data_IF_769021404946
#
_entry.id   IF_769021404946
#
_cell.length_a   1.000
_cell.length_b   1.000
_cell.length_c   1.000
_cell.angle_alpha   90.00
_cell.angle_beta   90.00
_cell.angle_gamma   90.00
#
_symmetry.space_group_name_H-M   'P 1'
#
loop_
_entity.id
_entity.type
_entity.pdbx_description
1 polymer ?
#
# COMPACT_ATOMS: atom_id res chain seq x y z
N UNK A 1 -13.35 0.41 49.43
CA UNK A 1 -13.47 0.08 48.03
C UNK A 1 -12.42 0.47 46.50
N UNK A 2 -11.64 -0.33 46.65
CA UNK A 2 -10.17 -0.84 45.25
C UNK A 2 -10.83 -0.38 44.15
N UNK A 3 -11.30 0.44 43.31
CA UNK A 3 -11.46 0.01 41.58
C UNK A 3 -10.12 -0.07 41.33
N UNK A 4 -10.18 -1.74 40.85
CA UNK A 4 -9.09 -1.74 39.90
C UNK A 4 -9.44 -1.90 38.42
N UNK A 5 -8.80 -0.78 38.02
CA UNK A 5 -8.86 -0.81 36.31
C UNK A 5 -8.23 -1.86 35.56
N UNK A 6 -9.15 -2.54 35.25
CA UNK A 6 -8.48 -3.67 34.44
C UNK A 6 -8.05 -2.85 33.06
N UNK A 7 -6.80 -2.37 32.80
CA UNK A 7 -6.08 -2.36 31.78
C UNK A 7 -5.98 -3.49 31.06
N UNK A 8 -7.10 -3.95 30.27
CA UNK A 8 -6.98 -5.14 29.59
C UNK A 8 -6.21 -4.42 28.02
N UNK A 9 -4.32 -4.44 28.38
CA UNK A 9 -3.34 -4.33 27.42
C UNK A 9 -3.60 -5.45 26.47
N UNK A 10 -3.41 -5.11 25.29
CA UNK A 10 -3.07 -5.24 24.18
C UNK A 10 -1.77 -6.23 23.79
N UNK A 11 -1.73 -7.20 24.37
CA UNK A 11 -0.33 -7.93 24.74
C UNK A 11 -0.56 -8.75 23.15
N UNK A 12 0.54 -8.87 22.64
CA UNK A 12 1.18 -9.21 21.27
C UNK A 12 0.88 -10.82 21.27
N UNK A 13 0.72 -10.89 22.49
CA UNK A 13 0.83 -12.70 22.95
C UNK A 13 -0.33 -13.43 22.68
N UNK A 14 -1.87 -12.46 22.62
CA UNK A 14 -2.71 -12.82 22.19
C UNK A 14 -3.15 -12.82 20.90
N UNK A 15 -2.33 -12.87 19.84
CA UNK A 15 -2.77 -13.19 18.29
C UNK A 15 -2.86 -14.92 18.74
N UNK A 16 -3.67 -15.26 18.95
CA UNK A 16 -3.49 -16.71 17.98
C UNK A 16 -2.86 -17.08 16.84
N UNK A 17 -1.91 -17.91 17.00
CA UNK A 17 -0.69 -18.45 16.05
C UNK A 17 -1.03 -18.34 15.04
N UNK A 18 -2.15 -17.88 14.09
CA UNK A 18 -2.43 -17.86 12.69
C UNK A 18 -2.18 -16.24 12.87
N UNK A 19 -1.91 -15.76 11.57
CA UNK A 19 -1.82 -14.79 11.03
C UNK A 19 -3.26 -13.90 10.47
N UNK A 20 -3.83 -12.82 11.19
CA UNK A 20 -5.36 -12.53 10.61
C UNK A 20 -5.56 -12.83 9.34
N UNK A 21 -6.09 -13.46 8.54
CA UNK A 21 -6.41 -13.40 7.00
C UNK A 21 -7.39 -12.74 6.82
N UNK A 22 -7.15 -12.01 5.30
CA UNK A 22 -7.89 -10.83 4.85
C UNK A 22 -9.43 -11.75 4.46
N UNK A 23 -10.32 -11.36 5.02
CA UNK A 23 -11.83 -11.72 4.61
C UNK A 23 -12.15 -11.73 3.16
N UNK A 24 -11.75 -12.79 2.35
CA UNK A 24 -12.44 -13.00 0.93
C UNK A 24 -13.96 -13.29 0.52
N UNK A 25 -14.40 -12.96 0.06
CA UNK A 25 -15.91 -13.53 -0.26
C UNK A 25 -16.23 -14.00 -1.47
N UNK A 26 -14.84 -14.08 -2.26
CA UNK A 26 -14.92 -14.75 -3.54
C UNK A 26 -13.53 -15.11 -4.11
N UNK A 27 -13.43 -16.24 -4.84
CA UNK A 27 -11.97 -17.04 -5.06
C UNK A 27 -11.36 -15.48 -6.26
N UNK A 28 -10.09 -15.51 -5.74
CA UNK A 28 -8.99 -14.95 -6.42
C UNK A 28 -8.60 -15.74 -7.50
N UNK A 29 -8.62 -16.95 -8.05
CA UNK A 29 -8.80 -17.60 -9.16
C UNK A 29 -9.30 -16.88 -10.37
N UNK A 30 -10.86 -16.69 -9.75
CA UNK A 30 -11.66 -16.63 -10.76
C UNK A 30 -12.16 -15.40 -11.19
N UNK A 31 -11.21 -14.00 -10.14
CA UNK A 31 -10.82 -13.02 -10.56
C UNK A 31 -9.97 -12.88 -11.56
N UNK A 32 -8.94 -13.18 -11.46
CA UNK A 32 -7.93 -13.84 -12.46
C UNK A 32 -8.37 -14.08 -14.07
N UNK A 33 -9.29 -15.67 -13.74
CA UNK A 33 -10.07 -15.98 -14.75
C UNK A 33 -10.31 -14.57 -15.57
N UNK A 34 -11.40 -13.75 -15.12
CA UNK A 34 -11.97 -12.75 -15.65
C UNK A 34 -11.27 -11.44 -16.25
N UNK A 35 -9.83 -11.16 -15.48
CA UNK A 35 -9.16 -10.60 -15.69
C UNK A 35 -7.92 -11.02 -17.10
N UNK A 36 -8.10 -12.43 -17.40
CA UNK A 36 -7.75 -12.40 -18.82
C UNK A 36 -8.73 -12.92 -19.62
N UNK A 37 -10.19 -12.67 -19.82
CA UNK A 37 -10.88 -12.63 -20.62
C UNK A 37 -10.86 -10.90 -20.96
N UNK A 38 -10.89 -9.87 -20.04
CA UNK A 38 -10.55 -8.78 -20.39
C UNK A 38 -9.60 -8.10 -20.84
N UNK A 39 -8.24 -8.81 -20.81
CA UNK A 39 -7.34 -8.98 -21.51
C UNK A 39 -7.22 -9.22 -22.86
N UNK A 40 -7.94 -10.60 -23.44
CA UNK A 40 -8.11 -10.88 -24.41
C UNK A 40 -9.41 -10.02 -25.30
N UNK A 41 -10.11 -9.29 -24.37
CA UNK A 41 -11.15 -8.37 -25.39
C UNK A 41 -10.84 -6.91 -25.55
N UNK A 42 -9.31 -6.75 -24.90
CA UNK A 42 -8.95 -5.21 -25.17
C UNK A 42 -8.71 -4.86 -26.25
N UNK A 43 -7.52 -5.72 -27.49
CA UNK A 43 -7.72 -5.06 -28.56
C UNK A 43 -9.34 -4.15 -29.27
N UNK A 44 -10.54 -5.16 -28.98
CA UNK A 44 -11.55 -4.53 -29.33
C UNK A 44 -12.14 -3.14 -29.05
N UNK A 45 -11.54 -3.01 -27.43
CA UNK A 45 -11.93 -1.70 -27.04
C UNK A 45 -10.82 -0.54 -26.18
N UNK A 46 -10.01 -0.73 -27.39
CA UNK A 46 -8.24 0.37 -26.62
C UNK A 46 -8.84 1.66 -26.38
N UNK A 47 -9.58 2.07 -27.08
CA UNK A 47 -10.29 3.34 -27.27
C UNK A 47 -11.29 3.71 -26.25
N UNK A 48 -11.72 2.71 -25.25
CA UNK A 48 -12.97 2.99 -24.87
C UNK A 48 -12.21 3.26 -22.88
N UNK A 49 -13.00 4.54 -22.83
CA UNK A 49 -12.28 4.55 -21.17
C UNK A 49 -12.64 4.33 -20.32
N UNK A 50 -14.07 3.94 -20.77
CA UNK A 50 -14.55 3.24 -19.07
C UNK A 50 -14.06 1.31 -19.16
N UNK A 51 -13.67 0.86 -20.32
CA UNK A 51 -12.73 0.00 -20.02
C UNK A 51 -11.46 -0.20 -19.71
N UNK A 52 -10.89 1.22 -20.25
CA UNK A 52 -9.30 1.59 -19.48
C UNK A 52 -9.59 1.26 -17.49
N UNK A 53 -10.87 1.98 -17.45
CA UNK A 53 -10.74 2.37 -16.45
C UNK A 53 -10.99 0.81 -15.37
N UNK A 54 -11.95 -0.14 -16.19
CA UNK A 54 -12.37 -1.20 -15.57
C UNK A 54 -10.76 -2.43 -15.35
N UNK A 55 -10.17 -2.18 -16.24
CA UNK A 55 -9.15 -3.16 -16.48
C UNK A 55 -7.82 -2.89 -15.72
N UNK A 56 -7.70 -1.41 -15.63
CA UNK A 56 -6.77 -0.62 -14.77
C UNK A 56 -6.98 -1.39 -13.12
N UNK A 57 -8.12 -1.00 -12.76
CA UNK A 57 -8.82 -1.39 -11.11
C UNK A 57 -8.99 -2.71 -10.99
N UNK A 58 -9.68 -4.23 -12.33
CA UNK A 58 -9.47 -5.40 -12.27
C UNK A 58 -8.19 -5.87 -11.83
N UNK A 59 -7.38 -5.15 -12.44
CA UNK A 59 -5.59 -5.84 -12.81
C UNK A 59 -4.93 -5.43 -11.76
N UNK A 60 -5.11 -4.19 -10.39
CA UNK A 60 -5.06 -3.74 -9.63
C UNK A 60 -5.02 -4.42 -8.14
N UNK A 61 -6.64 -5.09 -8.73
CA UNK A 61 -7.64 -5.79 -7.79
C UNK A 61 -6.54 -7.58 -7.30
N UNK A 62 -6.40 -7.98 -8.82
CA UNK A 62 -5.72 -9.11 -8.74
C UNK A 62 -4.18 -9.29 -7.81
N UNK A 63 -4.00 -8.15 -8.49
CA UNK A 63 -2.09 -8.20 -7.55
C UNK A 63 -2.18 -7.62 -6.38
N UNK A 64 -2.94 -6.78 -6.00
CA UNK A 64 -3.19 -6.64 -4.33
C UNK A 64 -3.54 -7.92 -3.64
N UNK A 65 -4.51 -8.63 -4.03
CA UNK A 65 -4.31 -10.25 -3.82
C UNK A 65 -3.17 -11.06 -3.72
N UNK A 66 -3.08 -11.14 -4.66
CA UNK A 66 -1.36 -11.62 -4.86
C UNK A 66 -0.34 -10.98 -3.82
N UNK A 67 -0.21 -10.08 -3.74
CA UNK A 67 0.56 -8.82 -2.81
C UNK A 67 -0.18 -9.45 -1.06
N UNK A 68 -0.88 -9.86 -0.76
CA UNK A 68 -1.70 -10.57 0.21
C UNK A 68 -0.45 -11.85 0.95
N UNK A 69 -1.04 -12.60 -0.40
CA UNK A 69 -0.53 -13.88 -0.40
C UNK A 69 1.20 -13.75 0.17
N UNK A 70 2.04 -12.92 -0.71
CA UNK A 70 3.50 -12.99 -0.77
C UNK A 70 3.70 -12.04 0.43
N UNK A 71 2.55 -11.71 0.70
CA UNK A 71 3.48 -10.82 2.52
C UNK A 71 2.77 -11.74 3.50
N UNK A 72 1.87 -12.83 3.15
CA UNK A 72 1.75 -14.28 4.38
C UNK A 72 2.77 -15.07 4.47
N UNK A 73 3.08 -15.37 3.31
CA UNK A 73 4.21 -15.98 2.73
C UNK A 73 5.83 -15.32 3.79
N UNK A 74 6.09 -14.35 3.60
CA UNK A 74 7.06 -13.61 3.72
C UNK A 74 6.89 -13.66 5.60
N UNK A 75 5.92 -13.54 5.82
CA UNK A 75 5.42 -13.48 7.56
C UNK A 75 5.77 -15.06 7.77
N UNK A 76 5.49 -16.04 7.60
CA UNK A 76 5.64 -17.22 7.67
C UNK A 76 7.00 -17.97 7.46
N UNK A 77 7.93 -16.98 7.09
CA UNK A 77 9.33 -17.60 6.58
C UNK A 77 9.77 -16.89 8.05
N UNK A 78 9.91 -15.62 7.97
CA UNK A 78 10.41 -15.25 9.33
C UNK A 78 9.93 -16.01 10.69
N UNK A 79 8.64 -16.36 10.72
CA UNK A 79 8.78 -17.15 12.29
C UNK A 79 9.47 -18.21 12.02
N UNK A 80 9.77 -19.04 10.60
CA UNK A 80 10.70 -20.09 10.66
C UNK A 80 11.78 -19.61 10.74
N UNK A 81 12.03 -18.49 10.55
CA UNK A 81 13.90 -18.08 10.96
C UNK A 81 14.34 -17.82 9.34
N UNK A 82 13.22 -18.70 8.49
CA UNK A 82 14.00 -18.59 7.22
C UNK A 82 14.64 -17.10 6.63
N UNK A 83 15.77 -16.88 6.60
CA UNK A 83 16.21 -15.63 5.95
C UNK A 83 16.01 -15.46 4.88
N UNK A 84 16.73 -16.31 3.58
CA UNK A 84 16.65 -16.17 2.54
C UNK A 84 15.31 -16.30 1.86
N UNK A 85 14.31 -17.34 2.46
CA UNK A 85 13.04 -16.94 1.93
C UNK A 85 12.29 -15.09 2.54
N UNK A 86 12.29 -15.00 3.47
CA UNK A 86 12.01 -13.97 3.61
C UNK A 86 12.61 -12.72 2.88
N UNK A 87 13.76 -12.48 2.60
CA UNK A 87 14.24 -11.67 1.52
C UNK A 87 14.15 -11.72 0.53
N UNK A 88 13.54 -13.24 -0.40
CA UNK A 88 13.00 -13.31 -1.52
C UNK A 88 11.67 -12.91 -1.73
N UNK A 89 10.74 -12.81 -0.64
CA UNK A 89 9.19 -12.74 -0.54
C UNK A 89 8.96 -10.96 -0.28
N UNK A 90 10.14 -10.69 0.21
CA UNK A 90 10.02 -9.40 0.54
C UNK A 90 10.33 -7.97 -0.55
N UNK A 91 11.46 -8.32 -1.74
CA UNK A 91 11.22 -7.91 -2.78
C UNK A 91 10.17 -8.43 -3.76
N UNK A 92 9.34 -9.52 -3.44
CA UNK A 92 8.82 -9.74 -4.18
C UNK A 92 7.69 -8.65 -4.10
N UNK A 93 7.35 -8.88 -2.83
CA UNK A 93 6.19 -7.56 -2.11
C UNK A 93 6.72 -6.56 -2.64
N UNK A 94 7.66 -5.72 -2.41
CA UNK A 94 8.25 -4.78 -2.88
C UNK A 94 8.39 -4.24 -4.55
N UNK A 95 8.67 -5.16 -5.11
CA UNK A 95 8.32 -5.21 -6.61
C UNK A 95 6.81 -4.67 -7.13
N UNK A 96 5.84 -5.73 -6.85
CA UNK A 96 4.63 -5.75 -6.75
C UNK A 96 3.98 -3.98 -6.58
N UNK A 97 4.80 -3.77 -5.30
CA UNK A 97 4.10 -2.11 -5.36
C UNK A 97 4.30 -1.30 -6.16
N UNK A 98 5.87 -1.26 -7.00
CA UNK A 98 6.01 -0.29 -7.86
C UNK A 98 5.34 -0.74 -8.92
N UNK A 99 5.15 -2.10 -9.47
CA UNK A 99 4.49 -2.43 -10.21
C UNK A 99 2.76 -1.82 -10.75
N UNK A 100 2.14 -2.24 -9.35
CA UNK A 100 0.86 -1.46 -9.31
C UNK A 100 0.62 0.12 -9.27
N UNK A 101 1.79 0.81 -8.26
CA UNK A 101 1.96 2.27 -9.38
C UNK A 101 2.23 2.64 -10.29
N UNK A 102 2.90 2.10 -11.26
CA UNK A 102 2.98 2.17 -12.85
C UNK A 102 1.80 1.79 -13.31
N UNK A 103 0.98 0.77 -12.64
CA UNK A 103 -0.51 0.39 -13.63
C UNK A 103 -1.60 1.79 -13.06
N UNK A 104 -1.31 1.83 -12.19
CA UNK A 104 -2.11 2.79 -11.39
C UNK A 104 -1.94 4.38 -12.43
N UNK A 105 -0.43 4.51 -12.75
CA UNK A 105 -0.39 5.80 -13.20
C UNK A 105 -0.85 5.78 -14.78
N UNK A 106 -1.57 4.48 -15.61
CA UNK A 106 -2.08 4.57 -16.97
C UNK A 106 -3.27 4.99 -16.84
N UNK A 107 -3.89 5.41 -15.77
CA UNK A 107 -5.48 6.22 -15.96
C UNK A 107 -5.47 7.68 -14.66
N UNK A 108 -6.27 8.55 -15.15
CA UNK A 108 -6.74 9.89 -15.01
C UNK A 108 -7.26 9.62 -13.39
N UNK A 109 -8.11 8.49 -13.15
CA UNK A 109 -8.80 8.22 -11.64
C UNK A 109 -8.05 7.41 -10.76
N UNK A 110 -6.75 7.38 -11.19
CA UNK A 110 -5.46 6.64 -10.09
C UNK A 110 -4.84 7.08 -9.86
N UNK A 111 -4.84 8.97 -9.75
CA UNK A 111 -3.48 9.84 -9.28
C UNK A 111 -3.64 10.15 -8.06
N UNK A 112 -2.31 10.68 -7.26
CA UNK A 112 -2.49 11.29 -6.34
C UNK A 112 -2.69 12.86 -6.75
N UNK A 113 -2.06 13.18 -7.73
CA UNK A 113 -1.93 14.81 -8.08
C UNK A 113 -3.13 15.11 -8.17
N UNK A 114 -4.21 14.88 -8.73
CA UNK A 114 -5.52 15.83 -8.57
C UNK A 114 -6.21 15.84 -7.24
N UNK A 115 -6.07 15.00 -6.02
CA UNK A 115 -6.43 15.03 -5.04
C UNK A 115 -5.72 16.13 -4.37
N UNK A 116 -4.44 16.79 -4.55
CA UNK A 116 -3.13 17.21 -3.80
C UNK A 116 -3.66 18.76 -4.72
N UNK A 117 -3.90 18.89 -6.43
CA UNK A 117 -4.36 19.79 -6.75
C UNK A 117 -5.50 20.32 -6.37
N UNK A 118 -6.53 19.83 -6.24
CA UNK A 118 -7.64 20.26 -5.93
C UNK A 118 -7.35 20.84 -4.71
N UNK A 119 -7.33 20.42 -3.59
CA UNK A 119 -7.05 20.75 -2.49
C UNK A 119 -6.30 22.24 -2.56
N UNK A 120 -5.37 22.24 -3.10
CA UNK A 120 -4.34 23.35 -3.00
C UNK A 120 -5.07 24.51 -3.61
N UNK A 121 -6.30 24.36 -4.96
CA UNK A 121 -6.77 25.33 -5.57
C UNK A 121 -8.15 26.09 -4.68
N UNK A 122 -8.05 25.71 -3.33
CA UNK A 122 -8.99 26.14 -2.94
C UNK A 122 -8.17 27.10 -1.74
N UNK A 123 -7.30 27.19 -1.83
CA UNK A 123 -6.51 28.36 -0.68
C UNK A 123 -6.90 29.82 -1.29
N UNK A 124 -6.38 30.75 -1.03
CA UNK A 124 -6.40 32.10 -0.96
C UNK A 124 -4.78 32.39 -0.91
N UNK A 125 -4.31 32.27 0.36
CA UNK A 125 -3.00 32.47 0.28
C UNK A 125 -1.95 31.27 0.57
N UNK A 126 -0.78 31.22 0.26
CA UNK A 126 0.12 30.37 0.17
C UNK A 126 0.25 29.77 1.51
N UNK A 127 0.09 30.32 2.57
CA UNK A 127 -0.11 29.57 3.96
C UNK A 127 -1.76 28.62 3.94
N UNK A 128 -2.31 29.00 3.51
CA UNK A 128 -3.57 28.02 3.51
C UNK A 128 -3.33 26.95 2.11
N UNK A 129 -2.59 27.17 1.13
CA UNK A 129 -2.33 26.09 0.72
C UNK A 129 -1.54 25.03 1.05
N UNK A 130 -0.45 25.33 1.56
CA UNK A 130 0.30 24.63 2.73
C UNK A 130 -0.55 23.55 3.59
N UNK A 131 -1.19 24.61 3.85
CA UNK A 131 -2.21 23.87 5.45
C UNK A 131 -2.88 22.67 4.36
N UNK A 132 -4.01 23.02 3.38
CA UNK A 132 -4.87 22.49 2.25
C UNK A 132 -4.18 20.91 1.95
N UNK A 133 -2.34 21.45 1.35
CA UNK A 133 -2.59 20.13 0.84
C UNK A 133 -1.24 19.10 1.94
N UNK A 134 -1.57 19.71 2.75
CA UNK A 134 -1.33 18.96 4.68
C UNK A 134 -2.16 18.53 4.74
N UNK A 135 -3.42 19.19 4.91
CA UNK A 135 -4.66 17.93 4.79
C UNK A 135 -5.19 17.15 4.58
N UNK A 136 -4.77 17.59 3.24
CA UNK A 136 -5.23 16.41 1.74
C UNK A 136 -4.21 15.03 2.24
N UNK A 137 -2.83 15.11 2.24
CA UNK A 137 -1.86 14.23 2.49
C UNK A 137 -1.97 13.21 3.84
N UNK A 138 -2.41 13.93 4.81
CA UNK A 138 -3.14 13.62 6.13
C UNK A 138 -4.31 12.56 6.19
N UNK A 139 -5.52 13.20 5.65
CA UNK A 139 -6.78 12.14 5.59
C UNK A 139 -6.22 10.97 4.78
N UNK A 140 -5.53 11.07 3.56
CA UNK A 140 -5.47 9.41 3.00
C UNK A 140 -4.30 8.59 3.70
N UNK A 141 -4.01 9.27 4.71
CA UNK A 141 -2.48 8.23 5.17
C UNK A 141 -2.76 8.45 7.05
N UNK A 142 -2.62 9.39 7.60
CA UNK A 142 -2.18 9.36 9.44
C UNK A 142 -3.75 9.35 9.67
N UNK A 143 -4.54 10.54 9.06
CA UNK A 143 -6.11 10.81 9.58
C UNK A 143 -6.43 12.02 10.52
N UNK A 144 -5.39 11.58 11.62
CA UNK A 144 -4.74 12.76 12.64
C UNK A 144 -3.93 12.64 13.39
N UNK A 145 -3.34 13.01 14.37
CA UNK A 145 -2.47 13.20 15.00
C UNK A 145 -1.97 12.02 15.64
N UNK A 146 -0.48 11.91 15.81
CA UNK A 146 0.50 10.65 16.37
C UNK A 146 1.14 11.01 17.43
N UNK A 147 2.10 10.24 18.30
CA UNK A 147 3.22 10.32 19.21
C UNK A 147 4.42 9.51 18.31
N UNK A 148 5.69 9.94 18.67
CA UNK A 148 6.48 9.30 18.19
C UNK A 148 6.86 7.78 17.74
N UNK A 149 5.81 7.54 19.03
CA UNK A 149 5.80 6.00 18.80
C UNK A 149 4.74 5.30 18.80
N UNK A 150 3.12 6.27 18.73
CA UNK A 150 2.14 5.97 18.65
C UNK A 150 1.48 6.39 17.31
N UNK A 151 0.98 5.77 16.46
CA UNK A 151 0.36 6.20 15.41
C UNK A 151 -0.95 6.37 15.61
N UNK A 152 -1.92 7.30 14.66
CA UNK A 152 -3.13 7.77 14.69
C UNK A 152 -4.26 6.29 14.79
N UNK A 153 -5.06 6.29 15.60
CA UNK A 153 -6.09 4.93 15.53
C UNK A 153 -7.04 4.89 14.20
N UNK A 154 -6.70 5.86 13.68
CA UNK A 154 -7.12 6.14 12.32
C UNK A 154 -6.11 5.90 11.01
N UNK A 155 -5.15 5.38 11.21
CA UNK A 155 -3.86 5.49 9.98
C UNK A 155 -4.24 5.00 9.05
N UNK A 156 -4.30 4.90 8.25
CA UNK A 156 -4.80 3.95 6.96
C UNK A 156 -6.54 4.03 6.36
N UNK A 157 -6.94 4.55 7.62
CA UNK A 157 -8.66 4.27 7.50
C UNK A 157 -8.78 4.71 5.54
N UNK A 158 -8.66 6.41 5.50
CA UNK A 158 -8.95 6.33 4.32
C UNK A 158 -8.22 6.29 3.17
N UNK A 159 -7.28 5.28 3.43
CA UNK A 159 -6.41 4.70 2.19
C UNK A 159 -6.72 4.92 0.99
N UNK A 160 -5.92 5.11 0.06
CA UNK A 160 -6.02 5.13 -1.49
C UNK A 160 -5.40 4.00 -2.46
N UNK A 161 -5.52 3.68 -3.22
CA UNK A 161 -4.44 2.95 -4.19
C UNK A 161 -4.10 3.74 -5.53
N UNK A 162 -3.53 4.70 -5.14
CA UNK A 162 -3.04 6.03 -6.38
C UNK A 162 -1.35 6.04 -6.61
N UNK A 163 -1.53 5.99 -7.86
CA UNK A 163 -0.24 6.32 -8.29
C UNK A 163 0.76 7.87 -8.02
N UNK A 164 1.76 7.78 -6.99
CA UNK A 164 2.26 8.31 -6.46
C UNK A 164 2.62 8.36 -4.92
N UNK A 165 1.31 7.84 -4.47
CA UNK A 165 1.02 7.57 -2.81
C UNK A 165 1.13 6.60 -2.30
N UNK A 166 1.26 5.27 -3.37
CA UNK A 166 1.96 3.98 -2.94
C UNK A 166 3.63 3.96 -3.82
N UNK A 167 4.21 4.51 -4.55
CA UNK A 167 5.66 4.46 -4.32
C UNK A 167 5.99 5.52 -3.15
N UNK A 168 5.65 6.82 -3.14
CA UNK A 168 6.00 7.73 -2.17
C UNK A 168 5.70 7.43 -0.53
N UNK A 169 4.75 6.84 -0.47
CA UNK A 169 4.33 6.52 0.86
C UNK A 169 3.78 5.21 1.79
N UNK A 170 3.67 4.36 0.70
CA UNK A 170 3.23 2.53 0.97
C UNK A 170 4.40 2.02 1.07
N UNK A 171 5.41 2.03 -0.33
CA UNK A 171 6.70 1.68 -0.35
C UNK A 171 7.66 1.40 0.52
N UNK A 172 7.69 2.57 1.08
CA UNK A 172 8.94 2.83 2.23
C UNK A 172 8.77 2.51 3.32
N UNK A 173 7.42 1.95 3.69
CA UNK A 173 6.79 1.73 4.70
C UNK A 173 7.11 0.41 4.97
N UNK A 174 6.78 -0.32 4.21
CA UNK A 174 6.93 -1.64 4.03
C UNK A 174 8.41 -1.96 3.69
N UNK A 175 8.87 -1.38 3.17
CA UNK A 175 10.44 -1.17 2.87
C UNK A 175 11.37 -1.22 4.08
N UNK A 176 10.64 -0.46 5.12
CA UNK A 176 11.56 -0.39 6.65
C UNK A 176 10.47 -1.56 7.61
N UNK A 177 9.57 -1.76 7.15
CA UNK A 177 9.07 -3.00 8.01
C UNK A 177 9.82 -4.40 7.64
N UNK A 178 9.98 -4.33 6.59
CA UNK A 178 11.24 -5.75 5.85
C UNK A 178 12.26 -5.72 5.94
N UNK A 179 12.74 -4.40 6.22
CA UNK A 179 14.53 -4.48 7.12
C UNK A 179 14.79 -4.69 8.16
N UNK A 180 13.37 -3.96 8.72
CA UNK A 180 13.08 -4.58 10.39
C UNK A 180 13.07 -6.33 10.66
N UNK A 181 12.54 -6.48 9.97
CA UNK A 181 12.34 -8.34 10.13
C UNK A 181 13.64 -8.82 9.53
N UNK A 182 14.18 -8.93 8.67
CA UNK A 182 15.64 -9.10 8.17
C UNK A 182 16.80 -8.99 8.95
N UNK A 183 16.91 -7.74 9.67
CA UNK A 183 17.57 -7.51 10.67
C UNK A 183 17.16 -8.07 11.99
N UNK A 184 16.39 -8.37 12.65
CA UNK A 184 16.07 -9.03 13.61
C UNK A 184 16.55 -10.51 13.85
N UNK A 185 16.61 -11.48 12.07
CA UNK A 185 17.28 -12.81 12.32
C UNK A 185 18.34 -12.83 12.45
N UNK A 186 18.90 -11.84 11.14
CA UNK A 186 20.57 -11.47 11.52
C UNK A 186 21.40 -11.69 12.48
N UNK A 187 20.77 -10.27 12.97
CA UNK A 187 21.33 -10.57 14.53
C UNK A 187 20.85 -11.12 16.00
N UNK A 188 19.85 -12.29 15.32
CA UNK A 188 19.18 -12.97 16.53
C UNK A 188 18.62 -12.46 17.60
N UNK A 189 17.89 -11.38 17.33
CA UNK A 189 17.43 -10.77 18.49
C UNK A 189 15.99 -10.20 17.82
N UNK A 190 14.93 -9.82 19.34
CA UNK A 190 13.85 -9.71 18.53
C UNK A 190 12.89 -8.68 18.09
N UNK A 191 12.57 -8.69 16.91
CA UNK A 191 11.67 -7.47 16.62
C UNK A 191 11.68 -6.08 17.18
N UNK A 192 12.18 -5.52 16.66
CA UNK A 192 12.55 -3.97 17.74
C UNK A 192 11.24 -3.05 16.97
N UNK A 193 10.29 -3.00 18.16
CA UNK A 193 8.76 -2.76 17.51
C UNK A 193 8.85 -1.25 17.87
N UNK A 194 9.41 -0.58 19.19
CA UNK A 194 9.34 0.96 19.59
C UNK A 194 10.90 1.17 18.12
N UNK A 195 11.66 1.34 18.16
CA UNK A 195 12.04 1.59 16.70
C UNK A 195 11.81 1.41 15.79
N UNK A 196 11.20 0.97 15.12
CA UNK A 196 10.35 0.30 13.67
C UNK A 196 9.33 1.56 13.51
N UNK A 197 8.32 1.69 15.06
CA UNK A 197 7.35 2.47 14.48
C UNK A 197 7.94 4.14 14.87
N UNK A 198 9.12 4.03 15.45
CA UNK A 198 9.39 6.02 15.22
C UNK A 198 10.03 6.07 14.03
N UNK A 199 10.42 4.80 13.34
CA UNK A 199 11.28 5.19 11.98
C UNK A 199 9.49 5.76 10.99
N UNK A 200 8.80 4.66 11.09
CA UNK A 200 8.21 4.92 9.98
C UNK A 200 7.08 5.69 10.56
N UNK A 201 6.55 6.56 11.39
CA UNK A 201 6.11 7.51 11.99
C UNK A 201 6.86 8.56 11.52
N UNK A 202 7.94 8.76 12.03
CA UNK A 202 8.73 9.86 11.12
C UNK A 202 8.53 10.32 10.09
N UNK A 203 8.44 9.15 9.12
CA UNK A 203 8.93 9.60 7.78
C UNK A 203 7.44 9.86 7.02
N UNK A 204 6.61 9.03 7.81
CA UNK A 204 4.88 9.77 8.08
C UNK A 204 4.62 10.90 8.11
N UNK A 205 5.11 11.69 9.09
CA UNK A 205 4.67 13.24 9.08
C UNK A 205 5.57 13.86 8.24
N UNK A 206 6.76 13.23 7.74
CA UNK A 206 7.54 14.05 7.09
C UNK A 206 7.06 14.26 5.29
N UNK A 207 6.26 12.77 5.01
CA UNK A 207 5.96 12.79 4.10
C UNK A 207 4.43 13.41 4.09
N UNK A 208 3.59 13.86 4.94
CA UNK A 208 2.74 15.09 5.17
C UNK A 208 3.34 16.63 4.95
N UNK A 209 4.00 16.60 5.66
CA UNK A 209 4.51 17.84 5.33
C UNK A 209 5.57 18.22 4.19
N UNK A 210 5.56 16.86 3.37
CA UNK A 210 6.04 17.69 1.75
C UNK A 210 5.81 18.47 0.89
N UNK A 211 6.09 18.67 -0.02
CA UNK A 211 5.89 19.62 -1.07
C UNK A 211 6.24 19.24 -2.81
N UNK A 212 6.52 17.83 -2.59
CA UNK A 212 6.54 16.86 -4.01
C UNK A 212 5.64 17.18 -5.00
N UNK A 213 5.66 17.15 -6.02
CA UNK A 213 4.56 17.60 -7.29
C UNK A 213 4.71 15.87 -7.46
N UNK A 214 3.35 15.49 -8.29
CA UNK A 214 2.72 14.31 -8.51
C UNK A 214 1.80 14.48 -9.56
N UNK A 215 2.34 13.40 -10.31
CA UNK A 215 1.08 13.61 -12.15
C UNK A 215 -0.36 14.01 -11.74
N UNK A 216 -0.96 14.84 -12.45
CA UNK A 216 -2.11 15.06 -12.34
C UNK A 216 -2.78 14.29 -13.76
N UNK A 217 -1.68 13.72 -14.69
CA UNK A 217 -2.14 13.29 -16.15
C UNK A 217 -1.61 11.75 -15.85
N UNK A 218 -2.23 10.98 -16.68
CA UNK A 218 -2.07 9.29 -17.12
C UNK A 218 -0.96 9.49 -17.87
N UNK A 219 -0.09 8.50 -17.98
CA UNK A 219 1.07 8.16 -18.34
C UNK A 219 1.09 6.89 -18.82
N UNK A 220 1.20 6.07 -19.99
CA UNK A 220 1.74 4.55 -20.24
C UNK A 220 0.26 4.04 -20.65
N UNK A 221 0.62 2.79 -21.49
CA UNK A 221 -0.37 2.39 -22.53
C UNK A 221 -0.68 1.61 -21.21
N UNK A 222 -2.34 1.54 -20.14
CA UNK A 222 -2.96 0.87 -19.53
C UNK A 222 -2.89 -0.70 -19.93
N UNK A 223 -3.53 -1.14 -21.27
CA UNK A 223 -3.11 -2.54 -21.86
C UNK A 223 -1.88 -3.14 -21.84
N UNK A 224 -1.02 -2.43 -22.23
CA UNK A 224 0.15 -2.70 -22.33
C UNK A 224 1.15 -3.19 -21.05
N UNK A 225 0.85 -2.68 -20.21
CA UNK A 225 0.99 -2.63 -19.03
C UNK A 225 0.56 -3.88 -18.29
N UNK A 226 -0.79 -3.77 -17.80
CA UNK A 226 -2.09 -4.89 -17.40
C UNK A 226 -1.81 -6.33 -17.95
N UNK A 227 -1.03 -6.58 -19.38
CA UNK A 227 -0.60 -7.80 -20.21
C UNK A 227 0.54 -7.93 -19.78
N UNK A 228 1.30 -7.21 -19.53
CA UNK A 228 2.95 -7.58 -18.90
C UNK A 228 2.78 -7.85 -17.63
N UNK A 229 2.17 -7.09 -16.41
CA UNK A 229 2.00 -7.49 -15.49
C UNK A 229 1.24 -9.22 -15.51
N UNK A 230 0.10 -9.23 -15.95
CA UNK A 230 -0.47 -10.82 -15.63
C UNK A 230 0.63 -11.14 -16.57
N UNK A 231 1.30 -11.37 -17.31
CA UNK A 231 2.67 -12.66 -17.29
C UNK A 231 3.37 -12.51 -17.09
N UNK A 232 3.71 -11.46 -15.88
CA UNK A 232 4.57 -11.41 -15.28
C UNK A 232 4.15 -12.29 -13.60
N UNK A 233 2.88 -12.11 -13.04
CA UNK A 233 2.35 -12.65 -11.74
C UNK A 233 1.51 -13.43 -11.84
N UNK A 234 0.68 -13.71 -12.90
CA UNK A 234 -0.82 -14.04 -12.70
C UNK A 234 -0.89 -15.15 -13.40
N UNK A 235 -0.17 -15.57 -14.72
CA UNK A 235 -0.24 -16.11 -16.00
C UNK A 235 -0.13 -17.84 -15.14
N UNK A 236 -0.62 -18.76 -15.29
CA UNK A 236 -0.63 -19.91 -14.26
C UNK A 236 1.18 -20.36 -14.95
#
# INVERSE_FOLDING_TARGET
MSITRNHRRFFLSEVSGILPQPHLWYSTKEAVKALELFLDAGSTFSESLTYRYDLVDLTRQCLSKLANEVYLDAISLYQKKDSHGLNAHARKFLEIIVDIDTLLAADDNFLLGPWLESAKSLAITEKERQQYEWNARTQVTMWYDNTETEQSKLHDYANKFWSGLLKSYYLPRASKYFAYLTRSLQENRSFQLEEWRKDWISYSNEWQSGKEVYAVKATGDALAIARSLYRKYLRP
#
